data_IF_338568676294
#
_entry.id   IF_338568676294
#
_cell.length_a   1.000
_cell.length_b   1.000
_cell.length_c   1.000
_cell.angle_alpha   90.00
_cell.angle_beta   90.00
_cell.angle_gamma   90.00
#
_symmetry.space_group_name_H-M   'P 1'
#
loop_
_entity.id
_entity.type
_entity.pdbx_description
1 polymer ?
#
# COMPACT_ATOMS: atom_id res chain seq x y z
N UNK A 1 19.51 -35.89 36.09
CA UNK A 1 19.45 -34.26 36.05
C UNK A 1 20.43 -33.55 34.26
N UNK A 2 21.56 -34.05 34.00
CA UNK A 2 21.71 -33.87 32.64
C UNK A 2 21.02 -33.87 31.33
N UNK A 3 19.86 -35.05 31.97
CA UNK A 3 18.91 -35.41 30.27
C UNK A 3 18.10 -33.87 30.35
N UNK A 4 17.47 -33.81 31.29
CA UNK A 4 16.85 -32.54 31.73
C UNK A 4 16.98 -31.10 30.88
N UNK A 5 18.33 -30.84 31.52
CA UNK A 5 19.30 -29.63 30.87
C UNK A 5 19.32 -29.85 29.07
N UNK A 6 19.99 -30.91 28.80
CA UNK A 6 19.65 -30.97 27.61
C UNK A 6 18.26 -31.24 26.92
N UNK A 7 16.90 -31.17 27.39
CA UNK A 7 16.03 -30.92 26.46
C UNK A 7 15.67 -30.09 26.63
N UNK A 8 16.39 -29.04 27.61
CA UNK A 8 15.61 -27.47 28.19
C UNK A 8 16.16 -26.77 27.30
N UNK A 9 17.73 -26.93 26.49
CA UNK A 9 18.77 -26.45 25.86
C UNK A 9 18.02 -26.34 24.55
N UNK A 10 17.61 -27.70 24.07
CA UNK A 10 16.45 -27.60 22.58
C UNK A 10 15.57 -27.21 22.36
N UNK A 11 14.45 -26.70 23.75
CA UNK A 11 13.40 -26.20 23.67
C UNK A 11 14.06 -24.44 23.56
N UNK A 12 14.69 -23.86 24.25
CA UNK A 12 14.97 -22.25 23.67
C UNK A 12 15.66 -22.39 22.50
N UNK A 13 16.09 -23.31 21.93
CA UNK A 13 16.73 -23.01 20.48
C UNK A 13 15.73 -22.58 19.74
N UNK A 14 14.70 -22.94 19.63
CA UNK A 14 13.46 -23.12 18.46
C UNK A 14 12.69 -21.64 18.90
N UNK A 15 12.84 -20.63 19.76
CA UNK A 15 12.19 -19.70 20.16
C UNK A 15 12.61 -18.90 18.93
N UNK A 16 14.16 -18.67 18.84
CA UNK A 16 14.50 -17.12 17.78
C UNK A 16 14.15 -17.10 16.29
N UNK A 17 13.17 -17.83 15.87
CA UNK A 17 13.43 -17.91 14.42
C UNK A 17 11.68 -17.40 14.17
N UNK A 18 11.34 -16.23 15.01
CA UNK A 18 10.05 -15.46 14.71
C UNK A 18 10.62 -14.50 13.26
N UNK A 19 10.58 -14.58 12.04
CA UNK A 19 11.25 -13.97 11.75
C UNK A 19 9.48 -13.01 11.60
N UNK A 20 10.14 -11.82 12.12
CA UNK A 20 8.89 -10.47 12.26
C UNK A 20 9.28 -9.68 11.01
N UNK A 21 8.28 -9.37 10.11
CA UNK A 21 8.05 -8.87 9.45
C UNK A 21 8.69 -7.18 9.48
N UNK A 22 9.80 -6.76 9.70
CA UNK A 22 10.08 -4.85 9.78
C UNK A 22 9.39 -4.57 9.16
N UNK A 23 8.04 -4.06 9.52
CA UNK A 23 7.26 -3.07 9.02
C UNK A 23 7.71 -1.53 9.64
N UNK A 24 9.23 -1.28 10.17
CA UNK A 24 9.47 -0.46 10.80
C UNK A 24 10.23 0.55 9.29
N UNK A 25 10.88 0.29 8.12
CA UNK A 25 11.36 1.05 7.08
C UNK A 25 10.92 0.77 6.08
N UNK A 26 10.14 1.66 5.32
CA UNK A 26 9.39 1.75 3.78
C UNK A 26 10.60 0.92 2.91
N UNK A 27 10.03 0.20 1.90
CA UNK A 27 10.94 -0.45 0.83
C UNK A 27 11.24 0.57 0.24
N UNK A 28 10.59 1.83 -0.11
CA UNK A 28 10.55 2.51 -1.20
C UNK A 28 9.14 3.69 -0.95
N UNK A 29 9.27 4.51 -2.01
CA UNK A 29 7.83 5.32 -2.21
C UNK A 29 8.05 6.44 -2.94
N UNK A 30 7.33 7.31 -3.21
CA UNK A 30 7.61 8.07 -4.20
C UNK A 30 6.09 9.36 -3.81
N UNK A 31 5.59 10.57 -4.90
CA UNK A 31 4.80 11.29 -4.93
C UNK A 31 3.79 11.34 -6.22
N UNK A 32 2.53 11.14 -6.03
CA UNK A 32 1.56 11.15 -7.12
C UNK A 32 1.10 12.32 -7.13
N UNK A 33 0.40 12.80 -8.15
CA UNK A 33 -0.62 13.95 -8.55
C UNK A 33 -1.91 13.78 -8.68
N UNK A 34 -2.56 14.30 -8.02
CA UNK A 34 -4.24 13.79 -8.42
C UNK A 34 -4.39 14.89 -9.80
N UNK A 35 -4.91 13.67 -10.59
CA UNK A 35 -4.86 14.25 -11.85
C UNK A 35 -6.26 14.62 -12.06
N UNK A 36 -6.95 14.37 -11.81
CA UNK A 36 -8.63 14.66 -11.49
C UNK A 36 -9.17 13.98 -10.59
N UNK A 37 -10.25 14.99 -10.26
CA UNK A 37 -11.45 14.09 -9.12
C UNK A 37 -12.62 14.44 -9.84
N UNK A 38 -13.43 14.07 -9.98
CA UNK A 38 -15.14 13.59 -10.74
C UNK A 38 -15.77 13.58 -9.50
N UNK A 39 -16.57 14.76 -8.53
CA UNK A 39 -17.66 13.81 -8.02
C UNK A 39 -18.72 13.99 -8.63
N UNK A 40 -19.18 12.34 -7.75
CA UNK A 40 -20.59 12.05 -8.39
C UNK A 40 -21.51 11.36 -7.11
N UNK A 41 -23.04 11.53 -7.34
CA UNK A 41 -23.88 11.14 -6.54
C UNK A 41 -23.02 9.45 -5.62
N UNK A 42 -23.19 9.96 -4.23
CA UNK A 42 -23.03 8.59 -3.66
C UNK A 42 -21.66 8.19 -3.50
N UNK A 43 -20.94 8.60 -5.09
CA UNK A 43 -19.25 8.27 -4.92
C UNK A 43 -18.12 9.69 -5.85
N UNK A 44 -17.08 9.05 -5.64
CA UNK A 44 -16.06 10.32 -6.40
C UNK A 44 -15.01 9.54 -7.43
N UNK A 45 -14.78 9.65 -8.12
CA UNK A 45 -14.05 9.13 -9.25
C UNK A 45 -12.22 9.88 -8.56
N UNK A 46 -11.35 9.52 -8.85
CA UNK A 46 -9.95 10.30 -8.28
C UNK A 46 -8.65 9.23 -8.80
N UNK A 47 -7.99 10.00 -9.82
CA UNK A 47 -7.03 9.44 -10.80
C UNK A 47 -5.52 10.57 -9.61
N UNK A 48 -4.73 9.61 -10.18
CA UNK A 48 -3.46 9.62 -9.96
C UNK A 48 -2.39 9.45 -10.77
N UNK A 49 -0.82 10.12 -10.90
CA UNK A 49 -0.20 9.57 -11.69
C UNK A 49 1.13 10.21 -10.98
N UNK A 50 2.38 9.48 -11.40
CA UNK A 50 3.34 9.74 -10.86
C UNK A 50 4.63 8.74 -10.41
N UNK A 51 5.79 9.21 -10.44
CA UNK A 51 6.79 8.14 -10.26
C UNK A 51 7.51 7.77 -8.36
N UNK A 52 7.31 6.68 -8.16
CA UNK A 52 7.36 5.36 -7.58
C UNK A 52 8.64 4.95 -7.51
N UNK A 53 9.81 4.96 -6.35
CA UNK A 53 11.03 4.13 -6.87
C UNK A 53 10.98 3.01 -6.55
N UNK A 54 11.61 2.28 -7.06
CA UNK A 54 11.65 1.09 -7.81
C UNK A 54 10.53 0.32 -8.02
N UNK A 55 9.49 1.13 -8.72
CA UNK A 55 8.19 1.05 -9.59
C UNK A 55 8.32 1.45 -10.90
N UNK A 56 8.76 3.00 -11.43
CA UNK A 56 8.69 3.94 -12.12
C UNK A 56 7.42 4.69 -12.57
N UNK A 57 6.80 4.69 -13.45
CA UNK A 57 5.53 5.55 -13.39
C UNK A 57 4.13 4.92 -13.82
N UNK A 58 3.74 5.31 -12.43
CA UNK A 58 2.22 4.49 -11.81
C UNK A 58 1.47 5.73 -12.54
N UNK A 59 0.08 4.75 -12.56
CA UNK A 59 -1.13 5.52 -12.93
C UNK A 59 -2.42 4.73 -12.09
N UNK A 60 -3.00 5.84 -11.47
CA UNK A 60 -4.27 4.50 -10.96
C UNK A 60 -5.41 5.49 -10.49
N UNK A 61 -6.66 4.49 -10.69
CA UNK A 61 -7.60 5.47 -11.10
C UNK A 61 -8.65 4.77 -9.74
N UNK A 62 -9.06 5.55 -8.32
CA UNK A 62 -10.06 5.04 -7.65
C UNK A 62 -11.45 5.25 -8.03
N UNK A 63 -12.34 4.28 -7.08
CA UNK A 63 -13.67 5.11 -6.92
C UNK A 63 -13.91 5.28 -5.61
N UNK A 64 -13.87 6.15 -4.97
CA UNK A 64 -13.97 6.71 -3.53
C UNK A 64 -15.78 6.70 -2.95
N UNK A 65 -15.51 5.68 -1.71
CA UNK A 65 -16.68 5.40 -1.19
C UNK A 65 -16.94 5.65 0.07
N UNK A 66 -17.71 6.77 0.78
CA UNK A 66 -17.61 6.51 2.42
C UNK A 66 -19.01 6.11 3.05
N UNK A 67 -18.30 5.30 3.76
CA UNK A 67 -19.06 4.44 4.66
C UNK A 67 -20.09 4.80 6.07
N UNK A 68 -19.52 6.34 6.39
CA UNK A 68 -20.52 6.91 7.23
C UNK A 68 -21.28 8.43 7.10
N UNK A 69 -22.11 9.23 7.55
CA UNK A 69 -22.47 10.19 7.19
C UNK A 69 -21.33 11.31 7.42
N UNK A 70 -20.63 11.70 8.42
CA UNK A 70 -19.72 12.52 8.50
C UNK A 70 -18.95 12.45 7.13
N UNK A 71 -18.81 11.28 6.14
CA UNK A 71 -17.93 11.35 5.15
C UNK A 71 -16.30 11.39 5.83
N UNK A 72 -15.92 10.73 6.56
CA UNK A 72 -14.74 10.64 7.27
C UNK A 72 -14.23 9.76 7.61
N UNK A 73 -14.55 8.15 6.73
CA UNK A 73 -13.87 7.02 6.01
C UNK A 73 -14.76 6.59 5.50
N UNK A 74 -13.77 5.57 4.53
CA UNK A 74 -14.63 4.85 4.07
C UNK A 74 -13.80 3.64 2.94
N UNK A 75 -14.28 3.47 2.03
CA UNK A 75 -13.07 2.48 1.16
C UNK A 75 -13.09 2.61 -0.90
N UNK A 76 -11.95 2.77 -1.26
CA UNK A 76 -11.51 2.64 -2.13
C UNK A 76 -11.39 1.79 -2.94
N UNK A 77 -12.24 1.41 -4.20
CA UNK A 77 -11.81 0.39 -5.12
C UNK A 77 -11.55 0.75 -6.68
N UNK A 78 -10.23 -0.10 -7.14
CA UNK A 78 -9.13 1.17 -8.15
C UNK A 78 -8.18 -0.25 -8.62
N UNK A 79 -7.56 0.62 -9.42
CA UNK A 79 -6.89 -0.18 -10.45
C UNK A 79 -5.09 0.66 -10.21
N UNK A 80 -4.01 0.23 -10.33
CA UNK A 80 -2.89 0.64 -10.38
C UNK A 80 -2.86 0.19 -12.14
N UNK A 81 -1.79 0.93 -12.76
CA UNK A 81 -0.81 0.12 -13.69
C UNK A 81 0.44 1.03 -13.61
N UNK A 82 1.31 0.26 -13.73
CA UNK A 82 2.85 0.70 -13.65
C UNK A 82 3.71 0.14 -14.91
N UNK A 83 4.46 1.11 -15.64
CA UNK A 83 5.41 1.05 -16.64
C UNK A 83 6.98 1.21 -15.79
N UNK A 84 7.48 0.35 -15.93
CA UNK A 84 8.71 -0.38 -15.33
C UNK A 84 9.65 0.48 -16.67
N UNK A 85 11.36 0.90 -16.10
CA UNK A 85 12.17 1.47 -16.78
C UNK A 85 12.07 0.31 -18.11
N UNK A 86 12.03 -0.85 -18.14
CA UNK A 86 12.59 -1.83 -19.12
C UNK A 86 11.15 -2.10 -19.86
N UNK A 87 10.21 -1.24 -19.77
CA UNK A 87 8.96 -1.23 -20.23
C UNK A 87 7.75 -1.89 -20.05
N UNK A 88 8.23 -3.29 -18.79
CA UNK A 88 6.88 -4.20 -18.50
C UNK A 88 6.05 -3.69 -17.57
N UNK A 89 4.79 -3.91 -18.60
CA UNK A 89 3.73 -3.56 -17.68
C UNK A 89 3.51 -4.45 -16.23
N UNK A 90 3.30 -3.55 -15.53
CA UNK A 90 2.60 -3.98 -13.68
C UNK A 90 1.01 -3.75 -14.16
N UNK A 91 0.48 -4.51 -13.37
CA UNK A 91 -1.01 -4.29 -12.76
C UNK A 91 -1.41 -4.80 -11.40
N UNK A 92 -2.11 -4.00 -10.51
CA UNK A 92 -2.88 -4.11 -9.32
C UNK A 92 -4.16 -4.12 -9.27
N UNK A 93 -4.98 -4.87 -8.89
CA UNK A 93 -6.44 -4.63 -7.95
C UNK A 93 -6.15 -3.76 -7.08
N UNK A 94 -6.95 -2.55 -6.72
CA UNK A 94 -6.46 -1.94 -5.32
C UNK A 94 -8.01 -2.01 -4.58
N UNK A 95 -7.87 -2.15 -3.26
CA UNK A 95 -8.78 -2.41 -2.07
C UNK A 95 -8.10 -1.59 -0.96
N UNK A 96 -8.98 -0.43 -0.97
CA UNK A 96 -7.97 0.37 0.18
C UNK A 96 -9.27 0.96 1.01
N UNK A 97 -8.77 1.01 2.19
CA UNK A 97 -9.02 1.65 3.36
C UNK A 97 -9.07 2.89 3.63
N UNK A 98 -9.74 4.05 3.68
CA UNK A 98 -9.11 5.77 4.15
C UNK A 98 -10.22 6.13 5.09
N UNK A 99 -9.49 7.19 5.64
CA UNK A 99 -9.78 8.22 6.75
C UNK A 99 -9.17 9.51 6.37
N UNK A 100 -9.95 10.51 6.61
CA UNK A 100 -9.85 12.01 6.43
C UNK A 100 -9.73 12.71 7.36
N UNK A 101 -8.72 13.69 7.49
CA UNK A 101 -9.18 14.87 8.48
C UNK A 101 -9.20 15.92 7.78
N UNK A 102 -10.23 16.88 7.78
CA UNK A 102 -9.85 17.96 6.81
C UNK A 102 -9.64 17.72 5.49
N UNK A 103 -8.80 18.20 4.93
CA UNK A 103 -8.31 18.12 3.21
C UNK A 103 -7.10 17.08 3.19
N UNK A 104 -7.07 16.73 4.32
CA UNK A 104 -6.03 15.59 4.50
C UNK A 104 -6.52 14.41 4.56
N UNK A 105 -6.20 13.01 4.01
CA UNK A 105 -6.59 11.69 3.63
C UNK A 105 -5.39 10.91 3.68
N UNK A 106 -5.66 9.81 4.17
CA UNK A 106 -4.51 8.50 4.37
C UNK A 106 -5.14 7.50 3.93
N UNK A 107 -4.84 6.94 2.82
CA UNK A 107 -5.32 5.18 2.31
C UNK A 107 -4.27 4.38 2.90
N UNK A 108 -5.03 3.36 2.94
CA UNK A 108 -4.03 1.70 3.91
C UNK A 108 -4.52 0.63 2.74
N UNK A 109 -3.62 0.03 2.74
CA UNK A 109 -4.31 -1.28 1.74
C UNK A 109 -2.95 -2.30 1.75
N UNK A 110 -3.24 -3.62 1.38
CA UNK A 110 -2.33 -4.32 0.34
C UNK A 110 -1.92 -4.20 -0.93
N UNK A 111 -1.04 -4.51 -1.99
CA UNK A 111 -0.69 -4.26 -3.14
C UNK A 111 -0.44 -5.53 -3.33
N UNK A 112 -1.09 -6.23 -4.43
CA UNK A 112 -1.03 -7.67 -5.08
C UNK A 112 -0.99 -7.54 -6.38
N UNK A 113 0.64 -7.47 -6.57
CA UNK A 113 0.80 -7.18 -8.36
C UNK A 113 1.18 -8.58 -8.88
N UNK A 114 0.80 -8.39 -10.27
CA UNK A 114 0.21 -9.37 -11.16
C UNK A 114 1.77 -10.29 -11.35
N UNK A 115 3.17 -9.75 -11.08
CA UNK A 115 4.26 -10.55 -10.95
C UNK A 115 4.32 -11.47 -9.79
N UNK A 116 3.76 -11.05 -8.56
CA UNK A 116 3.56 -12.17 -7.44
C UNK A 116 3.69 -11.26 -6.19
N UNK A 117 4.90 -10.26 -6.32
CA UNK A 117 4.54 -8.75 -5.61
C UNK A 117 3.63 -8.72 -4.37
N UNK A 118 4.27 -8.56 -3.24
CA UNK A 118 2.91 -8.12 -2.36
C UNK A 118 3.52 -6.94 -1.43
N UNK A 119 2.60 -5.87 -1.37
CA UNK A 119 3.37 -4.66 -0.58
C UNK A 119 2.11 -4.42 0.39
N UNK A 120 2.33 -3.87 1.87
CA UNK A 120 1.23 -3.34 2.45
C UNK A 120 1.91 -1.72 2.35
N UNK A 121 0.86 -0.94 1.78
CA UNK A 121 1.11 0.48 0.97
C UNK A 121 0.30 1.39 1.90
N UNK A 122 0.77 2.60 2.59
CA UNK A 122 0.63 3.69 2.85
C UNK A 122 0.61 5.16 2.05
N UNK A 123 -0.19 5.93 1.63
CA UNK A 123 -0.68 6.78 1.31
C UNK A 123 -1.22 8.41 2.09
N UNK A 124 -0.47 9.27 2.06
CA UNK A 124 -0.64 10.79 2.50
C UNK A 124 -1.19 11.51 1.68
N UNK A 125 -2.77 11.68 1.76
CA UNK A 125 -3.02 12.63 0.18
C UNK A 125 -3.62 13.76 0.88
N UNK A 126 -3.06 14.65 0.56
CA UNK A 126 -3.45 16.54 0.56
C UNK A 126 -4.20 16.73 -0.73
N UNK A 127 -5.77 16.77 -0.53
CA UNK A 127 -6.56 17.07 -1.30
C UNK A 127 -6.16 18.85 -2.04
N UNK A 128 -6.13 19.75 -1.01
CA UNK A 128 -5.71 20.99 -1.41
C UNK A 128 -4.16 21.17 -2.69
N UNK A 129 -3.35 20.53 -1.75
CA UNK A 129 -2.11 20.40 -2.81
C UNK A 129 -2.12 19.66 -4.44
N UNK A 130 -3.28 18.98 -4.10
CA UNK A 130 -3.15 17.58 -5.48
C UNK A 130 -1.96 17.07 -5.20
N UNK A 131 -1.93 16.18 -4.43
CA UNK A 131 -0.53 15.28 -4.31
C UNK A 131 -0.83 14.23 -3.14
N UNK A 132 -0.51 13.12 -3.19
CA UNK A 132 0.06 12.06 -2.83
C UNK A 132 1.19 11.72 -2.40
N UNK A 133 1.75 11.21 -0.98
CA UNK A 133 2.66 10.66 -1.01
C UNK A 133 2.91 9.18 -0.60
N UNK A 134 3.82 8.58 -1.13
CA UNK A 134 3.49 7.06 -0.85
C UNK A 134 4.74 6.55 -0.58
N UNK A 135 3.83 5.47 0.36
CA UNK A 135 5.29 4.73 1.08
C UNK A 135 5.02 3.52 0.75
N UNK A 136 5.54 2.04 0.37
CA UNK A 136 5.41 0.64 0.63
C UNK A 136 6.44 0.22 1.33
N UNK A 137 6.17 -1.04 2.06
CA UNK A 137 6.43 -2.15 3.16
C UNK A 137 6.21 -3.42 2.37
N UNK A 138 7.75 -3.97 1.40
CA UNK A 138 7.45 -5.30 1.37
C UNK A 138 6.94 -6.57 1.94
N UNK A 139 5.72 -6.89 0.98
CA UNK A 139 5.64 -8.56 2.06
C UNK A 139 6.19 -9.19 1.77
N UNK A 140 6.50 -9.74 0.08
CA UNK A 140 6.52 -10.78 -0.50
C UNK A 140 7.02 -10.00 -1.79
N UNK A 141 8.22 -10.96 -2.10
CA UNK A 141 9.11 -10.16 -3.30
C UNK A 141 8.53 -10.66 -4.65
N UNK A 142 8.42 -10.11 -6.01
CA UNK A 142 8.17 -11.02 -6.95
C UNK A 142 8.55 -12.49 -7.12
N UNK A 143 7.78 -13.14 -7.80
CA UNK A 143 8.79 -14.77 -8.26
C UNK A 143 9.17 -14.69 -8.88
N UNK A 144 10.79 -14.80 -9.49
CA UNK A 144 11.60 -14.61 -10.38
C UNK A 144 11.92 -16.09 -11.43
#
# INVERSE_FOLDING_TARGET
>A
MKKILLLLTIFLGFIFNVLSQNLSEPKGGGTLNIVSISPDDGHSEMNFEGNITGYGLVFVKFKVSAINTSKSSGTLDGHARTILENWTLLSSPLKVTWKRNGADVKFYFTDAINNGAMNFVMWDVSLLKKKAEVKYYELHSSDN
#
